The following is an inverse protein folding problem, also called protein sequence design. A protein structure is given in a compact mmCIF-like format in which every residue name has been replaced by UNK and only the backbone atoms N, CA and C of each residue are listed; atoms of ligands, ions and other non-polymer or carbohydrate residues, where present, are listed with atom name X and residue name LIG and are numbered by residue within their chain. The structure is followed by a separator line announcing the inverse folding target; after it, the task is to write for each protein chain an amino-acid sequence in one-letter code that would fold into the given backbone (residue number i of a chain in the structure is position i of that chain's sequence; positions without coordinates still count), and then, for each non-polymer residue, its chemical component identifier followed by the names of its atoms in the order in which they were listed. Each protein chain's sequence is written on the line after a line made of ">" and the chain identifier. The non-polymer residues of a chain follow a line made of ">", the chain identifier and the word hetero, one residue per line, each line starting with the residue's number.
data_IF_287358904851
#
_entry.id   IF_287358904851
#
_cell.length_a   1.000
_cell.length_b   1.000
_cell.length_c   1.000
_cell.angle_alpha   90.00
_cell.angle_beta   90.00
_cell.angle_gamma   90.00
#
_symmetry.space_group_name_H-M   'P 1'
#
loop_
_entity.id
_entity.type
_entity.pdbx_description
1 polymer ?
#
# COMPACT_ATOMS: atom_id res chain seq x y z
N UNK A 1 11.21 -17.88 -10.84
CA UNK A 1 11.50 -16.47 -11.00
C UNK A 1 10.32 -15.83 -10.72
N UNK A 2 10.17 -15.25 -9.43
CA UNK A 2 8.53 -14.71 -8.99
C UNK A 2 8.04 -13.54 -9.85
N UNK A 3 7.18 -13.98 -10.71
CA UNK A 3 6.45 -12.61 -11.03
C UNK A 3 6.05 -12.10 -10.49
N UNK A 4 6.62 -10.72 -10.32
CA UNK A 4 5.98 -9.56 -9.80
C UNK A 4 4.71 -8.90 -10.02
N UNK A 5 3.44 -8.86 -9.19
CA UNK A 5 2.78 -8.30 -9.15
C UNK A 5 1.96 -7.42 -9.82
N UNK A 6 1.13 -7.61 -10.76
CA UNK A 6 1.21 -6.67 -12.05
C UNK A 6 0.27 -5.55 -11.68
N UNK A 7 0.89 -4.14 -12.27
CA UNK A 7 0.18 -3.16 -12.23
C UNK A 7 -1.18 -2.98 -11.45
N UNK A 8 -2.03 -3.07 -11.97
CA UNK A 8 -3.33 -2.83 -11.30
C UNK A 8 -3.74 -3.74 -9.95
N UNK A 9 -2.75 -4.70 -9.98
CA UNK A 9 -3.06 -5.28 -8.31
C UNK A 9 -2.42 -4.79 -7.60
N UNK A 10 -1.08 -4.26 -7.73
CA UNK A 10 -0.21 -3.25 -6.83
C UNK A 10 -1.22 -1.98 -6.62
N UNK A 11 -1.87 -1.48 -7.87
CA UNK A 11 -2.66 -0.19 -7.56
C UNK A 11 -4.17 -0.81 -6.38
N UNK A 12 -4.91 -1.84 -7.13
CA UNK A 12 -5.68 -2.27 -5.50
C UNK A 12 -4.86 -2.13 -4.32
N UNK A 13 -3.95 -2.96 -4.34
CA UNK A 13 -3.13 -2.87 -2.78
C UNK A 13 -2.98 -1.43 -1.93
N UNK A 14 -2.50 -0.60 -3.11
CA UNK A 14 -1.97 0.82 -2.37
C UNK A 14 -3.20 1.68 -2.35
N UNK A 15 -4.56 1.51 -2.95
CA UNK A 15 -6.02 1.66 -2.50
C UNK A 15 -6.72 0.99 -1.11
N UNK A 16 -6.35 -0.45 -1.42
CA UNK A 16 -6.80 -1.48 -0.01
C UNK A 16 -6.27 -0.75 1.53
N UNK A 17 -4.73 0.23 1.03
CA UNK A 17 -4.41 0.13 2.55
C UNK A 17 -4.55 1.73 2.77
N UNK A 18 -5.24 2.50 1.50
CA UNK A 18 -5.84 3.76 1.78
C UNK A 18 -7.20 3.48 2.75
N UNK A 19 -7.67 2.33 2.20
CA UNK A 19 -8.95 2.59 3.02
C UNK A 19 -8.88 2.11 4.36
N UNK A 20 -7.88 1.02 4.50
CA UNK A 20 -7.40 0.80 5.92
C UNK A 20 -7.49 1.81 6.91
N UNK A 21 -6.53 2.86 6.48
CA UNK A 21 -5.70 4.57 7.00
C UNK A 21 -7.08 4.81 7.64
N UNK A 22 -8.30 5.17 6.07
CA UNK A 22 -9.26 5.77 6.61
C UNK A 22 -9.90 5.24 7.61
N UNK A 23 -10.45 4.02 7.36
CA UNK A 23 -11.12 3.53 8.74
C UNK A 23 -10.67 3.26 9.61
N UNK A 24 -9.44 3.07 10.03
CA UNK A 24 -8.37 3.59 11.13
C UNK A 24 -8.75 4.76 11.58
N UNK A 25 -8.67 5.80 10.93
CA UNK A 25 -9.07 6.99 11.36
C UNK A 25 -10.26 7.30 12.05
N UNK A 26 -11.06 6.81 11.47
CA UNK A 26 -12.42 7.03 11.64
C UNK A 26 -12.65 5.84 12.79
N UNK A 27 -12.44 4.94 12.99
CA UNK A 27 -12.41 4.25 14.35
C UNK A 27 -11.60 4.87 15.55
N UNK A 28 -10.63 5.80 15.61
CA UNK A 28 -9.43 6.75 16.37
C UNK A 28 -10.59 7.87 16.94
N UNK A 29 -11.41 8.40 15.33
CA UNK A 29 -12.27 9.21 16.29
C UNK A 29 -13.08 8.38 17.27
N UNK A 30 -13.70 7.54 17.01
CA UNK A 30 -14.98 7.15 18.23
C UNK A 30 -13.80 6.63 19.36
N UNK A 31 -12.45 6.60 19.99
CA UNK A 31 -11.76 5.80 20.59
C UNK A 31 -11.48 4.48 20.81
N UNK A 32 -11.79 4.31 19.82
CA UNK A 32 -11.43 2.57 19.49
C UNK A 32 -10.17 2.06 19.68
N UNK A 33 -10.13 1.05 20.55
CA UNK A 33 -8.29 1.17 20.69
C UNK A 33 -7.89 0.44 19.63
N UNK A 34 -8.61 -0.61 18.50
CA UNK A 34 -7.66 -1.27 17.84
C UNK A 34 -7.58 -0.38 16.44
N UNK A 35 -8.40 0.89 16.36
CA UNK A 35 -8.05 2.15 15.57
C UNK A 35 -6.47 2.55 15.27
N UNK A 36 -5.02 2.34 16.49
CA UNK A 36 -3.89 2.73 15.71
C UNK A 36 -3.57 1.39 15.18
N UNK A 37 -3.41 0.27 15.83
CA UNK A 37 -3.05 -0.95 14.93
C UNK A 37 -3.56 -0.93 13.69
N UNK A 38 -5.05 -0.98 13.27
CA UNK A 38 -5.38 -0.65 11.69
C UNK A 38 -4.84 0.25 10.90
N UNK A 39 -4.84 1.67 11.57
CA UNK A 39 -4.13 2.42 10.71
C UNK A 39 -2.52 1.93 10.65
N UNK A 40 -1.74 1.64 11.33
CA UNK A 40 -0.06 0.56 11.12
C UNK A 40 -0.54 -0.62 10.18
N UNK A 41 -1.26 -1.34 9.94
CA UNK A 41 -1.41 -2.43 9.04
C UNK A 41 -1.82 -1.49 7.78
N UNK A 42 -2.32 -0.46 7.60
CA UNK A 42 -2.88 0.23 6.58
C UNK A 42 -1.81 1.06 6.15
N UNK A 43 -0.45 1.67 6.51
CA UNK A 43 0.31 2.04 6.06
C UNK A 43 1.50 1.37 5.93
N UNK A 44 1.59 0.56 6.28
CA UNK A 44 2.35 -0.95 6.34
C UNK A 44 2.22 -1.19 5.05
N UNK A 45 1.39 -1.82 4.62
CA UNK A 45 0.43 -2.29 2.92
C UNK A 45 0.73 -1.24 2.05
N UNK A 46 0.20 0.32 2.27
CA UNK A 46 0.55 1.28 1.50
C UNK A 46 2.62 1.38 1.03
N UNK A 47 2.99 1.61 2.12
CA UNK A 47 4.79 1.56 1.93
C UNK A 47 5.02 0.48 1.46
N UNK A 48 4.61 -0.91 1.36
CA UNK A 48 4.50 -2.08 0.65
C UNK A 48 4.20 -1.58 -0.51
N UNK A 49 3.07 -1.62 -1.22
CA UNK A 49 2.80 -1.24 -2.74
C UNK A 49 3.16 -0.25 -3.20
N UNK A 50 3.54 1.42 -2.66
CA UNK A 50 3.77 1.82 -3.05
C UNK A 50 5.32 1.93 -3.54
N UNK A 51 6.03 1.66 -2.66
CA UNK A 51 7.87 1.05 -3.13
C UNK A 51 7.55 0.30 -4.29
N UNK A 52 6.72 -0.79 -4.18
CA UNK A 52 7.07 -1.73 -5.38
C UNK A 52 6.44 -1.19 -6.96
N UNK A 53 5.23 -0.36 -6.87
CA UNK A 53 4.97 0.46 -7.66
C UNK A 53 6.47 1.59 -8.52
N UNK A 54 6.77 2.19 -7.64
CA UNK A 54 8.31 3.03 -8.18
C UNK A 54 9.47 2.44 -8.43
N UNK A 55 9.26 1.01 -7.88
CA UNK A 55 10.42 0.22 -7.91
C UNK A 55 9.89 -0.35 -9.59
N UNK A 56 8.83 -0.81 -9.86
CA UNK A 56 8.25 -1.07 -11.37
C UNK A 56 8.62 -0.20 -12.50
N UNK A 57 8.21 1.22 -11.80
CA UNK A 57 8.58 2.38 -12.80
C UNK A 57 9.91 2.52 -12.85
N UNK A 58 10.68 2.83 -12.23
CA UNK A 58 12.11 2.76 -12.04
C UNK A 58 13.00 1.92 -13.38
N UNK A 59 12.34 0.39 -13.02
CA UNK A 59 12.61 -0.89 -13.84
C UNK A 59 12.58 -0.57 -15.17
N UNK A 60 11.31 -0.27 -15.59
CA UNK A 60 10.93 -0.08 -16.96
C UNK A 60 11.06 0.96 -17.81
N UNK A 61 12.19 2.06 -17.01
CA UNK A 61 12.82 3.16 -17.98
C UNK A 61 13.91 2.93 -17.42
N UNK A 62 14.64 1.95 -17.39
CA UNK A 62 16.13 1.97 -17.58
C UNK A 62 16.59 1.09 -19.10
N UNK A 63 16.85 1.86 -20.10
CA UNK A 63 17.16 1.19 -21.14
C UNK A 63 18.07 -0.16 -20.91
N UNK A 64 17.50 -0.98 -21.77
CA UNK A 64 18.46 -2.45 -21.41
C UNK A 64 19.62 -1.92 -22.25
N UNK A 65 20.86 -2.26 -21.49
CA UNK A 65 22.24 -2.29 -21.92
C UNK A 65 22.66 -3.31 -22.02
#
# INVERSE_FOLDING_TARGET
>A
MNELPSYPRLFTFFFAGVAFVLLGALLKIQHAQAASWLMLVGLSVQAVAGTLLVYRFAKSRQPEE
#
